data_IF_955383933659
#
_entry.id   IF_955383933659
#
_cell.length_a   1.000
_cell.length_b   1.000
_cell.length_c   1.000
_cell.angle_alpha   90.00
_cell.angle_beta   90.00
_cell.angle_gamma   90.00
#
_symmetry.space_group_name_H-M   'P 1'
#
loop_
_entity.id
_entity.type
_entity.pdbx_description
1 polymer ?
#
# COMPACT_ATOMS: atom_id res chain seq x y z
N UNK A 1 3.01 -16.09 -4.78
CA UNK A 1 3.08 -16.00 -3.61
C UNK A 1 4.34 -17.15 -2.48
N UNK A 2 3.50 -18.11 -2.18
CA UNK A 2 4.06 -18.87 -0.62
C UNK A 2 5.79 -19.08 -0.90
N UNK A 3 5.88 -19.80 -2.88
CA UNK A 3 6.77 -20.37 -3.18
C UNK A 3 7.50 -19.10 -3.74
N UNK A 4 7.32 -18.29 -4.45
CA UNK A 4 7.64 -16.81 -5.11
C UNK A 4 8.37 -16.06 -3.73
N UNK A 5 8.04 -16.01 -2.93
CA UNK A 5 8.47 -14.62 -2.30
C UNK A 5 9.82 -15.09 -1.48
N UNK A 6 10.07 -16.52 -1.91
CA UNK A 6 11.37 -17.13 -1.56
C UNK A 6 12.72 -16.70 -2.44
N UNK A 7 12.15 -16.16 -3.21
CA UNK A 7 13.13 -15.48 -4.32
C UNK A 7 13.06 -14.43 -4.80
N UNK A 8 11.07 -13.85 -5.30
CA UNK A 8 10.50 -12.34 -5.40
C UNK A 8 10.75 -11.95 -3.71
N UNK A 9 11.35 -12.00 -2.86
CA UNK A 9 10.93 -11.13 -1.66
C UNK A 9 10.68 -9.42 -1.48
N UNK A 10 11.19 -8.87 -2.39
CA UNK A 10 10.61 -7.53 -2.45
C UNK A 10 8.40 -7.45 -2.77
N UNK A 11 7.70 -7.11 -2.35
CA UNK A 11 6.55 -7.19 -1.92
C UNK A 11 5.92 -5.96 -2.05
N UNK A 12 5.49 -5.40 -3.50
CA UNK A 12 4.91 -3.86 -3.19
C UNK A 12 3.37 -4.50 -3.23
N UNK A 13 2.58 -3.62 -2.14
CA UNK A 13 1.52 -3.37 -1.72
C UNK A 13 0.47 -1.97 -1.72
N UNK A 14 -0.87 -1.81 -1.67
CA UNK A 14 -1.85 -0.95 -1.99
C UNK A 14 -2.86 -1.59 -1.63
N UNK A 15 -3.69 -0.77 -1.83
CA UNK A 15 -5.27 -1.26 -1.43
C UNK A 15 -6.56 -0.24 -1.73
N UNK A 16 -7.95 -0.64 -2.13
CA UNK A 16 -8.79 -0.33 -2.47
C UNK A 16 -9.72 -0.21 -1.09
N UNK A 17 -10.15 0.86 -0.50
CA UNK A 17 -11.30 0.64 0.58
C UNK A 17 -11.92 1.93 0.28
N UNK A 18 -13.82 2.13 0.87
CA UNK A 18 -14.42 2.76 0.61
C UNK A 18 -14.28 4.42 1.35
N UNK A 19 -13.17 4.62 1.39
CA UNK A 19 -12.54 6.27 1.53
C UNK A 19 -12.63 6.59 3.22
N UNK A 20 -13.41 7.94 3.58
CA UNK A 20 -13.51 7.97 4.63
C UNK A 20 -14.94 8.48 4.95
N UNK A 21 -15.51 8.38 6.52
CA UNK A 21 -16.61 8.78 6.85
C UNK A 21 -17.13 9.63 7.99
N UNK A 22 -15.80 8.86 8.41
CA UNK A 22 -15.72 9.57 10.14
C UNK A 22 -14.70 11.05 10.57
N UNK A 23 -14.42 11.76 10.84
CA UNK A 23 -13.36 12.52 11.15
C UNK A 23 -13.71 12.74 12.79
N UNK A 24 -12.65 12.34 13.98
CA UNK A 24 -12.51 12.26 15.43
C UNK A 24 -12.62 13.80 16.00
N UNK A 25 -13.46 13.67 16.82
CA UNK A 25 -13.88 14.88 17.63
C UNK A 25 -12.84 15.06 18.97
N UNK A 26 -12.69 15.81 19.24
CA UNK A 26 -11.76 16.04 20.64
C UNK A 26 -10.18 16.66 20.17
N UNK A 27 -9.63 16.71 21.29
CA UNK A 27 -8.13 17.40 21.24
C UNK A 27 -7.52 16.22 20.88
N UNK A 28 -6.69 16.34 20.31
CA UNK A 28 -4.88 15.67 19.87
C UNK A 28 -4.12 16.83 20.45
N UNK A 29 -2.66 15.56 20.57
CA UNK A 29 -1.40 16.24 20.94
C UNK A 29 -0.56 16.92 19.94
N UNK A 30 -0.79 16.26 18.82
CA UNK A 30 -0.05 16.93 17.60
C UNK A 30 -1.03 16.56 16.62
N UNK A 31 -0.42 17.15 15.19
CA UNK A 31 -0.80 16.78 13.71
C UNK A 31 -0.87 15.62 13.36
N UNK A 32 0.17 14.56 13.59
CA UNK A 32 0.42 13.13 13.82
C UNK A 32 -0.26 12.64 14.73
N UNK A 33 -0.64 12.76 15.56
CA UNK A 33 -1.63 12.16 16.07
C UNK A 33 -3.22 12.20 15.54
N UNK A 34 -3.73 14.10 15.18
CA UNK A 34 -4.58 13.54 14.57
C UNK A 34 -4.70 12.37 13.28
N UNK A 35 -4.05 12.67 12.50
CA UNK A 35 -3.74 11.81 11.47
C UNK A 35 -4.01 10.33 12.06
N UNK A 36 -3.44 9.69 12.70
CA UNK A 36 -3.42 8.31 13.34
C UNK A 36 -4.85 8.14 13.67
N UNK A 37 -5.55 9.20 14.52
CA UNK A 37 -6.83 8.49 15.30
C UNK A 37 -8.17 8.98 13.92
N UNK A 38 -7.76 9.86 13.21
CA UNK A 38 -8.43 9.88 12.00
C UNK A 38 -8.20 8.38 11.07
N UNK A 39 -7.01 8.05 10.68
CA UNK A 39 -7.07 6.26 10.35
C UNK A 39 -7.85 5.32 11.02
N UNK A 40 -7.64 5.30 12.02
CA UNK A 40 -7.82 4.77 13.11
C UNK A 40 -9.33 4.58 13.52
N UNK A 41 -10.35 5.51 13.19
CA UNK A 41 -11.52 5.80 13.38
C UNK A 41 -12.29 4.80 12.00
N UNK A 42 -11.83 5.35 11.00
CA UNK A 42 -11.99 5.14 9.63
C UNK A 42 -11.98 3.52 9.15
N UNK A 43 -10.59 2.95 9.88
CA UNK A 43 -10.57 1.49 9.79
C UNK A 43 -11.02 0.88 9.97
N UNK A 44 -11.04 1.37 11.73
CA UNK A 44 -11.61 -0.07 12.05
C UNK A 44 -13.61 0.02 11.52
N UNK A 45 -14.07 1.06 11.35
CA UNK A 45 -15.26 1.21 11.25
C UNK A 45 -16.03 1.07 9.20
N UNK A 46 -14.91 0.69 8.94
CA UNK A 46 -14.90 0.64 7.02
C UNK A 46 -14.25 -0.87 6.51
N UNK A 47 -14.74 -2.02 5.58
CA UNK A 47 -13.96 -2.71 5.42
C UNK A 47 -13.20 -2.35 4.32
N UNK A 48 -12.54 -3.37 3.52
CA UNK A 48 -11.10 -3.24 2.51
C UNK A 48 -11.84 -4.03 1.57
N UNK A 49 -11.85 -3.10 0.07
CA UNK A 49 -12.42 -3.94 -1.43
C UNK A 49 -11.59 -4.94 -1.91
N UNK A 50 -9.89 -4.12 -1.64
CA UNK A 50 -8.96 -4.78 -2.56
C UNK A 50 -7.87 -4.59 -2.02
N UNK A 51 -7.67 -5.72 -1.97
CA UNK A 51 -5.60 -5.78 -2.01
C UNK A 51 -4.79 -6.16 -2.75
N UNK A 52 -3.82 -5.54 -3.30
CA UNK A 52 -2.82 -5.64 -4.65
C UNK A 52 -1.28 -6.26 -4.27
N UNK A 53 -0.87 -7.11 -4.24
CA UNK A 53 0.65 -7.96 -3.79
C UNK A 53 1.24 -8.32 -5.41
N UNK A 54 2.47 -7.53 -5.46
CA UNK A 54 3.11 -7.30 -6.13
C UNK A 54 4.78 -8.10 -5.90
N UNK A 55 5.46 -9.06 -6.45
CA UNK A 55 6.51 -9.54 -5.86
C UNK A 55 7.70 -9.76 -7.05
N UNK A 56 8.82 -8.67 -6.82
CA UNK A 56 10.32 -9.00 -7.35
C UNK A 56 11.55 -9.49 -6.47
N UNK A 57 12.29 -9.13 -7.18
CA UNK A 57 13.65 -9.81 -6.37
C UNK A 57 14.57 -8.32 -6.43
N UNK A 58 15.59 -8.79 -5.66
CA UNK A 58 16.61 -7.59 -5.28
C UNK A 58 16.96 -6.81 -6.38
N UNK A 59 17.31 -6.79 -7.71
CA UNK A 59 17.98 -6.56 -9.10
C UNK A 59 17.15 -5.62 -9.19
N UNK A 60 14.85 -5.69 -9.29
CA UNK A 60 14.52 -5.19 -9.79
C UNK A 60 13.31 -6.09 -11.00
N UNK A 61 13.85 -7.52 -11.07
CA UNK A 61 13.00 -8.23 -11.76
C UNK A 61 11.71 -8.58 -11.05
N UNK A 62 10.74 -8.42 -11.87
CA UNK A 62 9.04 -9.12 -11.76
C UNK A 62 9.41 -10.64 -11.58
N UNK A 63 8.24 -11.45 -10.63
CA UNK A 63 8.37 -13.09 -10.65
C UNK A 63 8.10 -13.06 -12.00
N UNK A 64 8.57 -14.78 -12.67
CA UNK A 64 7.92 -15.05 -13.30
C UNK A 64 6.58 -15.33 -13.93
N UNK A 65 5.60 -15.55 -15.09
CA UNK A 65 4.68 -15.86 -15.49
C UNK A 65 3.65 -14.96 -14.58
N UNK A 66 3.26 -14.60 -13.57
CA UNK A 66 2.79 -13.52 -12.77
C UNK A 66 3.25 -13.32 -11.32
N UNK A 67 3.48 -12.10 -11.46
CA UNK A 67 4.30 -11.04 -10.56
C UNK A 67 2.94 -10.46 -9.36
N UNK A 68 1.84 -10.08 -10.19
CA UNK A 68 1.14 -9.50 -9.31
C UNK A 68 -0.26 -9.79 -9.39
N UNK A 69 -0.88 -10.48 -8.10
CA UNK A 69 -2.27 -10.57 -7.34
C UNK A 69 -3.32 -9.52 -6.88
N UNK A 70 -3.97 -9.24 -7.40
CA UNK A 70 -5.52 -8.45 -6.81
C UNK A 70 -6.65 -9.59 -6.26
N UNK A 71 -6.78 -9.49 -4.81
CA UNK A 71 -7.43 -9.75 -4.05
C UNK A 71 -8.95 -9.10 -4.30
N UNK A 72 -10.24 -9.63 -3.98
CA UNK A 72 -11.39 -8.97 -4.14
C UNK A 72 -12.03 -9.06 -2.89
N UNK A 73 -12.23 -8.60 -2.22
CA UNK A 73 -12.81 -8.66 -0.67
C UNK A 73 -14.48 -8.75 -0.95
N UNK A 74 -15.04 -9.77 0.03
CA UNK A 74 -16.38 -9.47 0.16
C UNK A 74 -16.61 -8.10 0.82
N UNK A 75 -17.80 -7.42 -0.26
CA UNK A 75 -18.43 -5.75 0.09
C UNK A 75 -19.44 -5.84 -0.73
N UNK A 76 -20.39 -5.32 0.07
CA UNK A 76 -21.94 -5.21 0.17
C UNK A 76 -22.29 -3.33 0.19
N UNK A 77 -22.90 -3.17 -0.90
CA UNK A 77 -23.32 -1.13 -0.98
C UNK A 77 -24.40 -1.18 -0.03
N UNK A 78 -25.37 -2.35 -0.11
CA UNK A 78 -26.70 -2.29 1.07
C UNK A 78 -26.37 -2.87 2.47
N UNK A 79 -25.20 -2.59 3.02
CA UNK A 79 -25.06 -3.10 4.39
C UNK A 79 -23.76 -2.58 4.71
N UNK A 80 -22.69 -2.30 3.99
CA UNK A 80 -21.09 -2.31 4.65
C UNK A 80 -20.98 -0.24 3.93
N UNK A 81 -20.65 0.15 5.28
CA UNK A 81 -20.60 1.91 5.62
C UNK A 81 -19.63 1.77 4.45
N UNK A 82 -20.02 3.60 3.93
CA UNK A 82 -18.93 3.89 2.88
C UNK A 82 -18.93 5.71 2.44
N UNK A 83 -17.78 6.49 1.95
CA UNK A 83 -18.18 7.32 1.16
C UNK A 83 -18.80 6.69 -0.23
N UNK A 84 -19.28 8.35 -0.53
CA UNK A 84 -20.35 7.70 -1.94
C UNK A 84 -19.15 8.18 -2.72
N UNK A 85 -18.60 8.86 -2.92
CA UNK A 85 -17.55 9.79 -3.72
C UNK A 85 -16.76 8.62 -4.17
N UNK A 86 -15.85 7.91 -3.27
CA UNK A 86 -15.07 6.80 -3.31
C UNK A 86 -15.47 5.90 -4.03
N UNK A 87 -16.98 5.57 -3.58
CA UNK A 87 -17.64 4.41 -4.30
C UNK A 87 -17.35 4.64 -5.91
N UNK A 88 -18.29 5.82 -6.31
CA UNK A 88 -18.35 6.37 -7.59
C UNK A 88 -17.13 6.37 -8.06
N UNK A 89 -15.29 6.75 -7.74
CA UNK A 89 -14.31 6.62 -8.13
C UNK A 89 -14.46 5.52 -8.67
N UNK A 90 -14.54 4.21 -7.29
CA UNK A 90 -14.19 2.96 -7.73
C UNK A 90 -15.02 2.04 -8.81
N UNK A 91 -16.30 2.21 -9.14
CA UNK A 91 -17.02 2.49 -10.03
C UNK A 91 -16.66 2.89 -11.33
N UNK A 92 -16.18 4.15 -11.55
CA UNK A 92 -15.64 4.63 -12.75
C UNK A 92 -14.42 4.01 -13.39
N UNK A 93 -13.26 3.26 -12.08
CA UNK A 93 -12.61 2.53 -11.98
C UNK A 93 -12.77 0.93 -12.19
N UNK A 94 -13.96 0.84 -12.32
CA UNK A 94 -14.07 -0.67 -13.16
C UNK A 94 -14.34 -1.34 -12.04
N UNK A 95 -14.70 -0.93 -10.57
CA UNK A 95 -15.19 -2.28 -9.44
C UNK A 95 -16.43 -2.73 -9.33
N UNK A 96 -16.42 -4.34 -10.00
CA UNK A 96 -17.79 -4.98 -10.03
C UNK A 96 -18.19 -5.28 -8.62
N UNK A 97 -18.96 -4.07 -7.74
CA UNK A 97 -19.15 -4.28 -6.61
C UNK A 97 -20.76 -5.54 -6.56
N UNK A 98 -21.38 -5.82 -7.20
CA UNK A 98 -22.25 -7.07 -7.22
C UNK A 98 -21.61 -8.15 -7.27
N UNK A 99 -20.28 -8.24 -7.79
CA UNK A 99 -19.44 -9.56 -7.81
C UNK A 99 -18.72 -9.43 -6.40
N UNK A 100 -18.15 -8.18 -5.63
CA UNK A 100 -17.92 -8.44 -4.28
C UNK A 100 -18.73 -9.11 -3.10
N UNK A 101 -19.87 -8.89 -3.61
CA UNK A 101 -20.78 -8.69 -2.92
C UNK A 101 -21.45 -10.36 -2.65
N UNK A 102 -21.46 -11.28 -4.44
CA UNK A 102 -21.86 -12.54 -4.67
C UNK A 102 -20.35 -13.54 -4.46
N UNK A 103 -19.28 -13.20 -5.03
CA UNK A 103 -18.12 -13.81 -5.24
C UNK A 103 -16.81 -13.47 -4.32
N UNK A 104 -16.74 -12.69 -3.57
CA UNK A 104 -15.66 -11.45 -3.01
C UNK A 104 -15.16 -12.75 -1.73
N UNK A 105 -13.99 -12.59 -1.88
CA UNK A 105 -13.52 -13.15 -0.60
C UNK A 105 -13.57 -12.71 0.78
N UNK A 106 -13.86 -14.10 1.59
CA UNK A 106 -14.41 -13.68 3.14
C UNK A 106 -12.74 -13.10 3.67
N UNK A 107 -12.38 -12.02 4.17
CA UNK A 107 -11.90 -11.55 4.66
C UNK A 107 -10.87 -12.69 5.73
N UNK A 108 -11.46 -13.28 7.01
CA UNK A 108 -11.25 -14.09 7.61
C UNK A 108 -10.58 -15.11 7.32
N UNK A 109 -10.83 -16.05 6.23
CA UNK A 109 -10.42 -16.96 5.13
C UNK A 109 -8.87 -16.58 4.86
N UNK A 110 -8.72 -14.77 4.16
CA UNK A 110 -7.71 -14.65 3.46
C UNK A 110 -6.58 -14.45 4.70
N UNK A 111 -6.94 -13.93 5.70
CA UNK A 111 -6.11 -13.73 7.06
C UNK A 111 -5.42 -15.16 7.75
N UNK A 112 -6.24 -16.24 7.68
CA UNK A 112 -5.99 -17.07 8.13
C UNK A 112 -4.62 -17.67 6.82
N UNK A 113 -4.59 -17.89 6.17
CA UNK A 113 -4.19 -18.42 4.40
C UNK A 113 -2.77 -17.53 4.77
N UNK A 114 -3.29 -16.14 5.18
CA UNK A 114 -1.97 -15.03 4.88
C UNK A 114 -0.89 -14.87 5.69
N UNK A 115 -1.67 -15.13 7.03
CA UNK A 115 -0.11 -15.36 8.43
C UNK A 115 0.47 -16.44 8.43
N UNK A 116 0.05 -17.98 8.09
CA UNK A 116 1.13 -18.92 7.24
C UNK A 116 1.77 -18.87 5.90
N UNK A 117 1.74 -17.86 5.37
CA UNK A 117 2.19 -17.80 4.00
C UNK A 117 3.70 -17.49 4.28
N UNK A 118 4.25 -16.58 5.12
CA UNK A 118 5.66 -16.51 5.42
C UNK A 118 5.96 -15.28 4.29
N UNK A 119 4.88 -14.37 4.16
CA UNK A 119 5.02 -13.13 3.53
C UNK A 119 5.08 -11.55 4.88
N UNK A 120 4.05 -12.48 5.69
CA UNK A 120 3.75 -11.40 7.10
C UNK A 120 4.90 -12.25 8.02
N UNK A 121 4.95 -11.20 9.11
CA UNK A 121 5.90 -11.57 10.41
C UNK A 121 7.75 -12.08 10.00
N UNK A 122 8.00 -12.02 8.70
CA UNK A 122 9.32 -12.54 7.72
C UNK A 122 10.14 -11.52 7.62
N UNK A 123 11.13 -11.60 8.58
CA UNK A 123 12.63 -10.47 7.94
C UNK A 123 12.86 -10.58 6.67
N UNK A 124 12.49 -11.23 6.07
CA UNK A 124 13.05 -11.92 4.59
C UNK A 124 12.20 -11.14 3.77
N UNK A 125 11.31 -10.55 4.00
CA UNK A 125 10.56 -9.89 3.02
C UNK A 125 10.41 -7.97 3.42
N UNK A 126 10.56 -7.81 2.55
CA UNK A 126 10.34 -6.08 2.04
C UNK A 126 9.12 -5.51 1.47
N UNK A 127 8.74 -4.91 2.33
CA UNK A 127 7.25 -3.72 1.68
C UNK A 127 7.61 -2.86 1.12
N UNK A 128 6.74 -2.56 -0.14
CA UNK A 128 7.42 -1.24 -1.11
C UNK A 128 5.78 -0.67 -0.99
N UNK A 129 5.18 0.51 -0.63
CA UNK A 129 4.29 0.72 -0.26
C UNK A 129 4.06 2.32 -0.77
N UNK A 130 2.61 3.25 -0.91
CA UNK A 130 3.12 4.41 -1.20
C UNK A 130 1.76 5.19 -0.38
N UNK A 131 2.60 6.27 0.39
CA UNK A 131 1.59 6.86 1.22
C UNK A 131 0.73 5.71 2.54
N UNK A 132 1.35 5.20 2.98
CA UNK A 132 0.51 3.83 3.33
C UNK A 132 -0.15 3.32 4.57
N UNK A 133 -0.39 4.30 5.32
CA UNK A 133 -0.80 4.17 6.53
C UNK A 133 -2.19 3.46 6.86
N UNK A 134 -3.20 3.95 5.73
CA UNK A 134 -4.41 3.08 5.50
C UNK A 134 -4.21 1.56 5.15
N UNK A 135 -2.99 1.24 3.95
CA UNK A 135 -3.23 -0.05 3.85
C UNK A 135 -2.60 -0.79 4.28
N UNK A 136 -1.55 -0.60 5.47
CA UNK A 136 -1.37 -0.94 6.58
C UNK A 136 -2.30 -0.94 8.00
N UNK A 137 -2.91 0.16 7.67
CA UNK A 137 -4.06 0.11 8.89
C UNK A 137 -5.10 -1.22 8.75
N UNK A 138 -5.64 -1.17 7.34
CA UNK A 138 -6.53 -2.67 6.92
C UNK A 138 -5.73 -3.99 6.95
N UNK A 139 -4.40 -3.93 6.72
CA UNK A 139 -3.78 -5.04 6.85
C UNK A 139 -3.56 -5.58 8.19
N UNK A 140 -3.45 -4.72 8.98
CA UNK A 140 -3.21 -5.01 10.52
C UNK A 140 -4.52 -5.51 11.60
N UNK A 141 -5.33 -4.75 10.87
CA UNK A 141 -6.89 -4.87 11.39
C UNK A 141 -7.59 -6.40 10.45
N UNK A 142 -6.97 -6.47 9.55
CA UNK A 142 -7.72 -7.95 8.80
C UNK A 142 -6.31 -9.08 9.61
N UNK A 143 -5.61 -8.78 9.89
CA UNK A 143 -4.40 -9.80 10.44
C UNK A 143 -4.74 -10.27 11.52
N UNK A 144 -5.40 -9.24 12.46
CA UNK A 144 -5.69 -9.13 13.47
C UNK A 144 -7.03 -9.88 14.34
N UNK A 145 -7.74 -9.44 13.68
CA UNK A 145 -8.96 -9.34 13.75
C UNK A 145 -9.85 -8.94 14.71
N UNK A 146 -9.25 -7.47 14.86
CA UNK A 146 -9.21 -6.76 16.11
C UNK A 146 -8.90 -5.42 15.39
N UNK A 147 -10.19 -4.24 16.03
CA UNK A 147 -9.38 -2.86 16.38
C UNK A 147 -8.32 -2.43 16.31
N UNK A 148 -7.88 -1.51 15.65
CA UNK A 148 -6.53 -0.37 15.61
C UNK A 148 -6.67 0.08 16.98
N UNK A 149 -4.99 -0.32 17.98
CA UNK A 149 -4.39 0.49 19.14
C UNK A 149 -4.86 1.87 19.47
N UNK A 150 -5.25 2.31 20.61
CA UNK A 150 -5.90 3.41 20.55
C UNK A 150 -4.41 4.35 20.67
N UNK A 151 -3.24 3.89 21.30
CA UNK A 151 -2.00 5.14 20.58
C UNK A 151 -1.37 4.42 19.22
N UNK A 152 -0.69 5.48 18.86
CA UNK A 152 0.10 5.41 17.69
C UNK A 152 1.44 4.42 17.74
N UNK A 153 2.10 4.79 18.87
CA UNK A 153 3.39 3.80 19.50
C UNK A 153 2.94 2.54 19.39
N UNK A 154 2.15 2.17 19.65
CA UNK A 154 1.24 0.22 20.11
C UNK A 154 1.08 0.21 18.48
N UNK A 155 0.35 1.12 17.50
CA UNK A 155 0.09 0.69 16.29
C UNK A 155 1.86 0.43 15.36
N UNK A 156 3.02 1.42 15.99
CA UNK A 156 4.25 1.08 15.23
C UNK A 156 4.60 -0.11 15.73
N UNK A 157 4.52 -0.82 17.22
CA UNK A 157 4.70 -1.99 17.60
C UNK A 157 4.34 -2.54 16.81
N UNK A 158 2.84 -3.06 16.18
CA UNK A 158 2.40 -4.30 15.48
C UNK A 158 3.14 -4.09 14.20
N UNK A 159 3.11 -2.97 13.46
CA UNK A 159 3.75 -2.86 12.15
C UNK A 159 4.57 -3.43 12.38
N UNK A 160 5.84 -3.03 13.10
CA UNK A 160 7.72 -3.99 13.05
C UNK A 160 7.77 -5.36 13.03
N UNK A 161 6.32 -5.70 14.21
CA UNK A 161 6.33 -7.28 14.28
C UNK A 161 5.79 -8.07 12.80
N UNK A 162 4.80 -7.63 12.36
CA UNK A 162 4.13 -8.07 11.31
C UNK A 162 4.78 -7.54 10.26
N UNK A 163 5.35 -6.74 9.34
CA UNK A 163 6.09 -6.34 8.35
C UNK A 163 7.64 -5.42 8.82
N UNK A 164 8.12 -6.40 8.95
CA UNK A 164 9.26 -6.02 9.59
C UNK A 164 10.54 -4.43 8.58
N UNK A 165 10.18 -4.97 7.35
CA UNK A 165 10.89 -3.81 6.74
C UNK A 165 9.49 -3.17 5.58
N UNK A 166 9.71 -1.63 5.71
CA UNK A 166 8.87 -1.06 4.67
C UNK A 166 9.57 -0.01 4.48
N UNK A 167 9.19 0.17 2.81
CA UNK A 167 9.68 1.55 2.43
C UNK A 167 8.50 2.00 1.78
N UNK A 168 8.04 3.17 2.46
CA UNK A 168 6.80 3.82 1.72
C UNK A 168 7.65 5.18 0.71
N UNK A 169 7.15 4.79 -0.49
CA UNK A 169 7.87 5.93 -1.63
C UNK A 169 7.69 6.84 -1.74
N UNK A 170 6.68 7.37 -0.75
CA UNK A 170 5.86 9.12 -0.88
C UNK A 170 6.82 9.46 0.82
N UNK A 171 7.47 8.45 1.83
CA UNK A 171 8.33 9.43 2.33
C UNK A 171 9.71 8.95 1.62
N UNK A 172 10.33 8.38 1.00
CA UNK A 172 11.70 8.31 0.13
C UNK A 172 11.56 9.51 -0.73
N UNK A 173 10.23 9.50 -1.44
CA UNK A 173 10.11 11.10 -2.01
C UNK A 173 10.81 12.24 -0.93
N UNK A 174 10.62 12.69 -0.22
CA UNK A 174 10.93 13.94 0.93
C UNK A 174 12.04 13.94 0.51
N UNK A 175 13.49 12.67 0.36
CA UNK A 175 14.79 12.85 0.16
C UNK A 175 14.94 13.66 -1.16
N UNK A 176 13.94 12.83 -2.07
CA UNK A 176 14.05 13.40 -3.69
C UNK A 176 13.32 14.77 -3.45
N UNK A 177 14.06 16.18 -3.41
CA UNK A 177 13.25 17.35 -3.73
C UNK A 177 12.76 17.58 -4.73
N UNK A 178 12.97 16.90 -6.05
CA UNK A 178 12.58 16.54 -7.30
C UNK A 178 10.75 16.00 -7.54
N UNK A 179 10.48 15.52 -6.42
CA UNK A 179 9.38 14.51 -6.69
C UNK A 179 8.73 14.80 -5.65
N UNK A 180 7.23 15.07 -6.68
CA UNK A 180 5.93 15.54 -6.33
C UNK A 180 4.30 14.65 -6.55
N UNK A 181 3.09 14.56 -6.28
CA UNK A 181 2.36 14.11 -6.45
C UNK A 181 1.74 12.97 -5.91
N UNK A 182 0.96 12.11 -6.70
CA UNK A 182 0.24 11.14 -6.27
C UNK A 182 1.08 9.78 -6.82
N UNK A 183 0.75 8.29 -6.73
CA UNK A 183 1.83 7.64 -7.37
C UNK A 183 1.63 7.85 -8.98
N UNK A 184 0.78 7.99 -9.91
CA UNK A 184 0.79 8.38 -11.01
C UNK A 184 1.81 9.54 -11.48
N UNK A 185 1.75 10.68 -10.59
CA UNK A 185 2.57 11.67 -10.98
C UNK A 185 4.17 10.97 -10.95
N UNK A 186 4.17 10.75 -9.89
CA UNK A 186 5.48 9.84 -9.26
C UNK A 186 6.49 9.07 -10.69
N UNK A 187 5.03 7.63 -11.34
CA UNK A 187 5.62 7.08 -12.14
C UNK A 187 5.99 7.87 -13.43
N UNK A 188 4.77 8.78 -13.62
CA UNK A 188 4.85 9.85 -15.11
C UNK A 188 6.44 10.84 -14.53
N UNK A 189 6.93 11.14 -13.97
CA UNK A 189 8.50 11.97 -13.74
C UNK A 189 9.47 10.93 -13.85
N UNK A 190 9.09 9.42 -13.65
CA UNK A 190 10.46 8.33 -13.45
C UNK A 190 10.19 7.96 -14.74
N UNK A 191 9.24 7.98 -15.30
CA UNK A 191 9.01 7.15 -17.29
C UNK A 191 9.09 6.11 -16.64
N UNK A 192 7.96 5.94 -15.92
CA UNK A 192 7.07 4.07 -16.10
C UNK A 192 5.62 4.40 -16.07
N UNK A 193 5.41 3.21 -17.25
CA UNK A 193 4.29 3.41 -17.64
C UNK A 193 3.22 2.32 -16.56
N UNK A 194 1.99 2.99 -16.86
CA UNK A 194 0.88 2.00 -16.04
C UNK A 194 0.88 0.91 -16.80
N UNK A 195 0.73 -0.49 -16.17
CA UNK A 195 0.27 -1.72 -16.85
C UNK A 195 -1.12 -1.76 -15.90
N UNK A 196 -2.47 -2.32 -16.72
CA UNK A 196 -3.50 -2.39 -15.73
C UNK A 196 -4.41 -1.05 -15.88
N UNK A 197 -5.70 -1.24 -15.04
CA UNK A 197 -6.77 -0.22 -14.87
C UNK A 197 -6.06 0.98 -13.33
N UNK A 198 -6.22 2.29 -13.87
CA UNK A 198 -5.90 2.96 -12.49
C UNK A 198 -6.92 3.03 -11.62
N UNK A 199 -6.24 3.07 -9.82
CA UNK A 199 -7.79 2.71 -8.91
C UNK A 199 -8.36 1.07 -9.04
N UNK A 200 -7.30 0.63 -9.06
CA UNK A 200 -7.55 -0.90 -8.74
C UNK A 200 -6.09 -1.44 -8.12
N UNK A 201 -6.00 -2.29 -6.84
CA UNK A 201 -4.60 -2.14 -5.94
C UNK A 201 -3.79 -3.21 -6.39
N UNK A 202 -4.36 -4.07 -7.40
CA UNK A 202 -3.37 -4.57 -8.26
C UNK A 202 -2.51 -3.90 -8.98
N UNK A 203 -2.87 -3.09 -10.03
CA UNK A 203 -2.71 -2.25 -10.55
C UNK A 203 -1.42 -0.81 -9.79
N UNK A 204 -2.30 -0.47 -9.05
CA UNK A 204 -1.65 0.59 -8.14
C UNK A 204 -0.07 0.09 -7.45
N UNK A 205 -0.15 -1.45 -6.38
CA UNK A 205 0.32 -2.00 -6.79
C UNK A 205 2.37 -2.43 -7.35
N UNK A 206 1.53 -2.72 -8.71
CA UNK A 206 2.83 -2.97 -9.57
C UNK A 206 3.88 -1.40 -10.27
N UNK A 207 2.80 -0.90 -10.51
CA UNK A 207 3.45 0.87 -9.92
C UNK A 207 3.96 1.13 -8.95
N UNK A 208 3.77 1.17 -8.45
CA UNK A 208 5.16 0.84 -6.92
C UNK A 208 5.62 0.44 -6.93
N UNK A 209 5.95 -1.16 -7.24
CA UNK A 209 6.95 -1.76 -7.58
C UNK A 209 8.17 -1.27 -8.38
N UNK A 210 7.57 -0.94 -9.71
CA UNK A 210 8.36 -0.42 -10.68
C UNK A 210 8.97 0.98 -9.94
N UNK A 211 7.99 1.88 -9.89
CA UNK A 211 8.18 3.18 -9.24
C UNK A 211 9.66 2.78 -8.36
N UNK A 212 8.98 2.11 -7.60
CA UNK A 212 10.17 1.85 -6.59
C UNK A 212 11.63 1.79 -7.44
N UNK A 213 11.91 0.75 -7.93
CA UNK A 213 13.40 0.34 -8.47
C UNK A 213 13.86 1.29 -9.12
N UNK A 214 12.86 2.25 -9.79
CA UNK A 214 13.34 3.05 -11.03
C UNK A 214 14.02 4.37 -10.13
N UNK A 215 12.80 4.59 -8.67
CA UNK A 215 13.43 6.25 -8.07
C UNK A 215 14.81 5.46 -7.25
N UNK A 216 15.32 3.85 -6.86
CA UNK A 216 16.37 3.69 -6.03
C UNK A 216 17.53 3.76 -7.12
N UNK A 217 17.27 3.48 -8.17
CA UNK A 217 18.98 3.47 -9.23
C UNK A 217 18.91 4.53 -9.76
N UNK A 218 17.95 5.32 -9.89
CA UNK A 218 18.40 7.08 -9.94
C UNK A 218 18.53 7.96 -9.09
N UNK A 219 18.03 7.41 -8.36
CA UNK A 219 18.30 8.59 -7.03
C UNK A 219 18.77 8.45 -5.63
N UNK A 220 19.37 7.40 -5.03
CA UNK A 220 19.70 6.15 -4.01
C UNK A 220 21.17 5.06 -4.42
N UNK A 221 21.73 5.43 -5.90
CA UNK A 221 23.08 4.89 -6.49
C UNK A 221 22.37 3.11 -6.00
N UNK A 222 21.36 2.64 -6.27
CA UNK A 222 20.61 1.02 -6.29
C UNK A 222 20.72 0.60 -4.86
N UNK A 223 21.09 1.64 -3.87
CA UNK A 223 20.94 1.34 -2.07
C UNK A 223 20.55 2.26 -1.32
N UNK A 224 19.29 1.97 -0.45
CA UNK A 224 18.45 2.22 0.55
C UNK A 224 18.98 2.33 1.86
N UNK A 225 19.16 3.61 2.44
CA UNK A 225 19.75 3.69 4.05
C UNK A 225 18.38 3.59 4.77
N UNK A 226 18.34 1.77 5.64
CA UNK A 226 17.44 1.04 6.64
C UNK A 226 17.55 2.15 7.39
N UNK A 227 18.76 2.55 7.99
CA UNK A 227 18.39 3.32 9.45
C UNK A 227 18.00 4.94 9.11
N UNK A 228 17.64 5.05 8.11
CA UNK A 228 16.27 6.41 7.68
C UNK A 228 15.55 6.09 6.95
N UNK A 229 15.35 5.00 6.41
CA UNK A 229 14.09 5.26 5.29
C UNK A 229 13.09 3.92 5.97
N UNK A 230 13.79 2.72 6.47
CA UNK A 230 13.25 1.84 7.23
C UNK A 230 11.67 1.63 7.56
N UNK A 231 10.71 1.54 7.53
CA UNK A 231 9.17 1.76 8.98
C UNK A 231 8.89 2.89 8.68
N UNK A 232 9.43 3.56 8.03
CA UNK A 232 8.94 4.93 8.29
C UNK A 232 7.59 4.90 6.91
N UNK A 233 6.53 5.62 7.66
CA UNK A 233 5.37 5.65 6.85
C UNK A 233 4.90 7.06 6.98
N UNK A 234 4.54 7.61 5.23
CA UNK A 234 4.50 9.05 5.05
C UNK A 234 3.11 9.29 5.95
N UNK A 235 3.08 10.79 6.60
CA UNK A 235 1.29 11.03 7.77
C UNK A 235 1.29 10.41 8.89
N UNK A 236 2.08 9.76 9.11
CA UNK A 236 2.28 8.80 10.81
C UNK A 236 3.50 9.32 11.31
N UNK A 237 3.70 8.84 12.42
CA UNK A 237 4.86 9.32 13.50
C UNK A 237 5.19 10.39 13.91
N UNK A 238 6.44 10.52 14.48
CA UNK A 238 7.28 12.47 14.78
C UNK A 238 7.72 12.94 13.66
N UNK A 239 8.14 12.02 12.06
CA UNK A 239 8.64 12.99 11.38
C UNK A 239 7.71 13.27 10.59
N UNK A 240 6.63 13.30 10.76
CA UNK A 240 5.13 14.23 10.19
C UNK A 240 5.51 15.66 10.05
N UNK A 241 6.05 16.49 10.64
CA UNK A 241 6.13 17.91 10.99
C UNK A 241 7.14 18.66 10.20
N UNK A 242 8.42 17.87 9.27
CA UNK A 242 9.63 18.26 8.80
C UNK A 242 9.98 18.91 7.45
N UNK A 243 8.50 19.52 7.05
CA UNK A 243 8.44 20.54 6.05
C UNK A 243 9.30 19.81 4.36
N UNK A 244 9.70 20.59 3.14
CA UNK A 244 10.06 19.81 2.11
C UNK A 244 10.19 21.02 0.67
N UNK A 245 10.14 20.42 -0.66
CA UNK A 245 9.62 21.42 -2.06
C UNK A 245 10.47 20.95 -2.76
N UNK A 246 10.97 20.92 -3.90
CA UNK A 246 11.35 21.60 -5.33
C UNK A 246 12.14 21.34 -6.23
N UNK A 247 11.28 20.58 -7.48
CA UNK A 247 11.99 20.74 -9.19
C UNK A 247 13.11 19.37 -9.62
N UNK A 248 12.86 19.12 -10.99
CA UNK A 248 13.07 18.26 -11.65
C UNK A 248 13.54 18.04 -12.91
N UNK A 249 14.55 17.40 -13.65
CA UNK A 249 14.23 17.11 -15.08
C UNK A 249 14.82 15.56 -15.74
N UNK A 250 14.23 15.28 -16.83
CA UNK A 250 14.38 13.72 -17.63
C UNK A 250 15.60 13.82 -18.08
N UNK A 251 15.80 11.76 -17.90
CA UNK A 251 14.63 11.03 -18.86
C UNK A 251 15.60 9.52 -18.45
N UNK A 252 15.09 8.48 -19.08
CA UNK A 252 14.54 7.81 -20.34
C UNK A 252 14.18 6.47 -20.14
N UNK A 253 13.24 5.69 -20.71
CA UNK A 253 12.97 4.32 -20.51
C UNK A 253 13.38 2.74 -20.78
N UNK A 254 12.81 2.11 -20.70
CA UNK A 254 13.23 0.68 -20.96
C UNK A 254 11.89 -0.13 -20.93
N UNK A 255 11.57 -1.64 -21.27
CA UNK A 255 10.32 -2.18 -21.37
C UNK A 255 9.39 -2.64 -20.34
N UNK A 256 8.13 -2.75 -20.28
CA UNK A 256 6.53 -3.08 -19.41
C UNK A 256 6.73 -4.49 -19.22
N UNK A 257 6.02 -4.36 -18.15
CA UNK A 257 5.69 -6.20 -17.61
C UNK A 257 3.95 -6.52 -17.53
N UNK A 258 3.48 -7.54 -16.77
CA UNK A 258 2.02 -8.10 -17.16
C UNK A 258 1.63 -8.24 -15.87
N UNK A 259 0.28 -7.84 -15.58
CA UNK A 259 -0.21 -8.18 -14.59
C UNK A 259 -1.46 -9.49 -14.85
N UNK A 260 -1.80 -10.62 -14.29
CA UNK A 260 -2.79 -11.54 -14.75
C UNK A 260 -3.31 -12.59 -13.52
N UNK A 261 -3.29 -11.92 -12.50
CA UNK A 261 -4.17 -12.74 -11.49
C UNK A 261 -4.93 -12.16 -10.59
N UNK A 262 -6.04 -11.67 -11.11
CA UNK A 262 -7.56 -11.27 -10.54
C UNK A 262 -8.60 -12.35 -9.56
N UNK A 263 -8.53 -12.13 -8.41
CA UNK A 263 -9.07 -13.38 -7.58
C UNK A 263 -10.17 -12.87 -6.51
N UNK A 264 -11.21 -13.72 -6.31
CA UNK A 264 -11.98 -13.58 -5.51
C UNK A 264 -12.38 -15.05 -5.38
#
# INVERSE_FOLDING_TARGET
MRQTVQQYNYVAMDTEFPGIVTHPIGFFSSAADYQYQLLRSNVNSLDIIQLGLTFFDEAGNPAPDCCTWQFNFKFNLNADMHAQDSILLLVNSGIQFAKHSAEGIEPNEFAQLFTISGIVYSENVRWLTFHSGYDFGYMIKLLLDQNLPEDVGEFFELLRIIFPKIYDLKFLMRGCKSFRGGLQELANQLHVERVGQHHQAGSDSLLTAEAFFKMRKVFFSDQIDDAKYCGQIYGLGPEFDSTGSFRTTKKDPLPPPMIRKVLF
#
